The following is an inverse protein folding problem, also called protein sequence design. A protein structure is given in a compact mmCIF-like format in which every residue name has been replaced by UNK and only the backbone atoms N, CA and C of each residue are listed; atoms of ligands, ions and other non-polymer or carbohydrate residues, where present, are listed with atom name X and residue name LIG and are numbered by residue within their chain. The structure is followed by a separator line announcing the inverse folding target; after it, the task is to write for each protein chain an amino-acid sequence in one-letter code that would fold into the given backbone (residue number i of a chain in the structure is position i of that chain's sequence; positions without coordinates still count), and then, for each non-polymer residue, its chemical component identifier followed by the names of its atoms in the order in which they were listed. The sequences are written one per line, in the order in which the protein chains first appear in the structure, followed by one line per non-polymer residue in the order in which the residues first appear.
data_IF_340249032773
#
_entry.id   IF_340249032773
#
_cell.length_a   1.000
_cell.length_b   1.000
_cell.length_c   1.000
_cell.angle_alpha   90.00
_cell.angle_beta   90.00
_cell.angle_gamma   90.00
#
_symmetry.space_group_name_H-M   'P 1'
#
loop_
_entity.id
_entity.type
_entity.pdbx_description
1 polymer ?
#
# COMPACT_ATOMS: atom_id res chain seq x y z
N UNK A 1 8.12 -1.48 -12.53
CA UNK A 1 8.08 0.11 -11.73
C UNK A 1 6.78 -0.43 -11.29
N UNK A 2 7.25 0.37 -9.78
CA UNK A 2 6.43 0.54 -8.73
C UNK A 2 5.32 1.77 -9.28
N UNK A 3 3.99 1.59 -9.59
CA UNK A 3 3.54 3.16 -9.23
C UNK A 3 2.28 3.57 -8.60
N UNK A 4 3.25 3.50 -7.28
CA UNK A 4 1.67 4.24 -6.07
C UNK A 4 1.70 5.73 -6.17
N UNK A 5 0.43 6.09 -6.68
CA UNK A 5 0.49 7.56 -6.26
C UNK A 5 -1.36 7.10 -5.21
N UNK A 6 -0.87 7.22 -4.12
CA UNK A 6 -1.99 6.82 -3.38
C UNK A 6 -1.50 7.77 -2.38
N UNK A 7 -2.27 8.96 -1.89
CA UNK A 7 -2.99 9.22 -0.64
C UNK A 7 -4.35 9.07 -0.57
N UNK A 8 -5.18 8.82 0.56
CA UNK A 8 -6.38 8.15 0.79
C UNK A 8 -6.27 9.94 1.02
N UNK A 9 -8.27 10.30 0.89
CA UNK A 9 -8.45 11.18 1.82
C UNK A 9 -8.50 11.59 3.40
N UNK A 10 -7.90 11.92 4.12
CA UNK A 10 -8.37 11.90 5.46
C UNK A 10 -9.58 11.58 6.44
N UNK A 11 -9.27 10.20 6.69
CA UNK A 11 -10.67 10.22 7.73
C UNK A 11 -10.96 11.28 8.01
N UNK A 12 -12.30 12.33 8.17
CA UNK A 12 -13.20 13.05 8.94
C UNK A 12 -12.92 13.02 10.71
N UNK A 13 -12.61 14.24 11.19
CA UNK A 13 -12.63 13.96 12.75
C UNK A 13 -13.88 14.07 12.71
N UNK A 14 -14.20 12.98 14.02
CA UNK A 14 -15.28 12.76 15.00
C UNK A 14 -16.17 13.96 15.01
N UNK A 15 -17.48 13.84 15.07
CA UNK A 15 -18.52 14.98 15.15
C UNK A 15 -17.88 15.72 16.59
N UNK A 16 -17.27 16.77 16.88
CA UNK A 16 -17.30 17.12 18.53
C UNK A 16 -18.92 17.42 19.04
N UNK A 17 -18.67 16.45 19.93
CA UNK A 17 -20.03 15.99 20.71
C UNK A 17 -19.75 16.05 22.35
N UNK A 18 -19.90 16.65 22.69
CA UNK A 18 -20.44 16.86 24.28
C UNK A 18 -19.04 16.12 25.14
N UNK A 19 -17.91 17.50 25.51
CA UNK A 19 -17.46 17.80 27.38
C UNK A 19 -18.63 17.01 28.23
N UNK A 20 -18.66 15.92 28.74
CA UNK A 20 -19.25 15.52 29.95
C UNK A 20 -17.88 16.51 31.37
N UNK A 21 -18.08 16.70 31.71
CA UNK A 21 -17.32 17.69 33.06
C UNK A 21 -17.60 16.56 33.82
N UNK A 22 -16.08 15.57 34.35
CA UNK A 22 -15.72 15.17 35.60
C UNK A 22 -14.46 14.89 34.85
N UNK A 23 -13.34 15.20 35.20
CA UNK A 23 -12.57 15.12 37.03
C UNK A 23 -11.51 16.44 37.02
N UNK A 24 -12.20 17.11 38.03
CA UNK A 24 -10.96 17.97 38.35
C UNK A 24 -10.85 18.32 39.94
N UNK A 25 -9.84 17.21 40.54
CA UNK A 25 -8.72 17.27 41.70
C UNK A 25 -8.34 16.12 41.65
N UNK A 26 -7.15 16.39 41.35
CA UNK A 26 -6.02 16.32 42.72
C UNK A 26 -4.62 15.40 42.88
N UNK A 27 -3.38 16.41 42.52
CA UNK A 27 -2.94 16.67 43.70
C UNK A 27 -1.17 17.08 43.43
N UNK A 28 -0.64 18.20 43.67
CA UNK A 28 0.77 18.37 44.05
C UNK A 28 2.01 17.61 43.62
N UNK A 29 2.75 18.17 42.60
CA UNK A 29 4.14 17.64 43.39
C UNK A 29 5.25 17.38 42.64
N UNK A 30 6.34 18.05 41.62
CA UNK A 30 7.21 17.39 40.75
C UNK A 30 8.02 18.89 40.50
N UNK A 31 9.20 18.58 41.26
CA UNK A 31 10.17 19.73 41.38
C UNK A 31 10.75 19.91 39.53
N UNK A 32 11.18 21.46 39.54
CA UNK A 32 12.06 21.74 38.24
C UNK A 32 13.41 21.12 38.37
N UNK A 33 13.90 20.63 37.66
CA UNK A 33 15.46 20.07 37.20
C UNK A 33 15.82 20.28 35.66
N UNK A 34 16.70 21.29 35.43
CA UNK A 34 17.28 21.25 34.42
C UNK A 34 18.48 20.90 34.28
N UNK A 35 19.14 20.15 33.27
CA UNK A 35 20.46 20.31 32.74
C UNK A 35 21.70 19.49 33.25
N UNK A 36 22.47 18.62 32.60
CA UNK A 36 23.81 17.98 32.68
C UNK A 36 23.59 16.73 33.00
N UNK A 37 23.84 15.62 32.16
CA UNK A 37 25.18 15.70 31.77
C UNK A 37 25.65 14.69 30.32
N UNK A 38 26.15 15.12 29.73
CA UNK A 38 26.68 14.33 28.83
C UNK A 38 28.27 14.70 29.34
N UNK A 39 28.58 13.27 29.07
CA UNK A 39 30.03 12.80 29.04
C UNK A 39 30.78 12.08 30.69
N UNK A 40 30.96 10.52 30.41
CA UNK A 40 31.87 10.49 30.94
C UNK A 40 32.36 8.90 30.21
N UNK A 41 33.41 8.67 29.57
CA UNK A 41 34.69 8.30 29.86
C UNK A 41 34.80 6.86 29.96
N UNK A 42 35.26 5.84 28.87
CA UNK A 42 36.65 5.61 28.34
C UNK A 42 37.61 5.42 29.20
N UNK A 43 37.41 4.27 30.00
CA UNK A 43 39.12 3.73 30.38
C UNK A 43 38.28 2.11 31.23
N UNK A 44 38.39 1.28 30.52
CA UNK A 44 38.95 0.09 31.26
C UNK A 44 40.07 -0.93 29.75
N UNK A 45 40.92 -0.38 29.01
CA UNK A 45 41.95 -1.46 28.90
C UNK A 45 41.91 -2.82 28.78
N UNK A 46 42.11 -3.58 28.35
CA UNK A 46 43.56 -4.12 27.43
C UNK A 46 43.60 -5.13 28.24
N UNK A 47 43.75 -6.42 28.20
CA UNK A 47 44.98 -7.73 27.92
C UNK A 47 43.68 -8.50 26.98
N UNK A 48 44.25 -9.55 25.85
CA UNK A 48 45.43 -9.67 25.43
C UNK A 48 45.50 -9.70 24.23
N UNK A 49 47.05 -9.61 23.87
CA UNK A 49 48.10 -9.48 22.45
C UNK A 49 48.63 -10.95 22.58
N UNK A 50 49.06 -11.22 20.84
CA UNK A 50 49.58 -12.53 20.81
C UNK A 50 48.71 -13.78 20.45
N UNK A 51 49.11 -13.76 19.25
CA UNK A 51 50.26 -13.66 17.85
C UNK A 51 49.59 -14.37 17.01
N UNK A 52 50.48 -14.37 15.69
CA UNK A 52 50.87 -15.42 14.68
C UNK A 52 49.51 -14.40 13.58
N UNK A 53 50.05 -13.57 12.41
CA UNK A 53 51.32 -13.42 11.50
C UNK A 53 50.31 -13.97 10.48
N UNK A 54 50.76 -12.92 9.08
CA UNK A 54 50.01 -13.14 7.91
C UNK A 54 50.45 -14.71 7.03
N UNK A 55 49.54 -15.16 5.89
CA UNK A 55 50.38 -15.72 4.89
C UNK A 55 48.92 -15.66 3.78
N UNK A 56 49.29 -14.87 2.59
CA UNK A 56 48.21 -14.72 1.24
C UNK A 56 47.91 -15.82 0.31
N UNK A 57 46.82 -15.78 -0.25
CA UNK A 57 46.63 -16.84 -1.82
C UNK A 57 45.81 -17.82 -1.15
N UNK A 58 44.69 -17.71 -1.79
CA UNK A 58 43.80 -17.98 -3.46
C UNK A 58 43.99 -19.22 -3.93
N UNK A 59 42.63 -19.74 -3.99
CA UNK A 59 43.09 -20.68 -5.16
C UNK A 59 42.59 -22.10 -4.64
N UNK A 60 41.13 -22.59 -5.12
CA UNK A 60 41.18 -23.69 -6.04
C UNK A 60 41.15 -25.50 -5.25
N UNK A 61 40.15 -25.85 -5.56
CA UNK A 61 39.58 -27.22 -6.24
C UNK A 61 39.59 -28.43 -5.47
N UNK A 62 38.69 -29.13 -5.23
CA UNK A 62 38.13 -29.76 -5.33
C UNK A 62 38.77 -31.45 -4.91
N UNK A 63 37.94 -32.36 -3.90
CA UNK A 63 37.63 -33.94 -4.59
C UNK A 63 36.68 -34.30 -3.17
N UNK A 64 35.51 -34.58 -3.68
CA UNK A 64 34.37 -35.65 -3.10
C UNK A 64 34.82 -36.45 -2.21
N UNK A 65 33.87 -36.89 -1.54
CA UNK A 65 33.26 -38.46 -1.89
C UNK A 65 32.64 -38.53 -0.21
N UNK A 66 31.23 -38.39 0.31
CA UNK A 66 30.15 -39.31 -0.12
C UNK A 66 30.00 -40.37 1.45
N UNK A 67 29.17 -40.47 2.22
CA UNK A 67 27.27 -40.47 2.23
C UNK A 67 26.80 -40.76 4.05
N UNK A 68 26.04 -40.43 3.93
CA UNK A 68 24.43 -40.31 3.97
C UNK A 68 23.51 -39.58 4.26
N UNK A 69 22.38 -39.72 4.07
CA UNK A 69 21.30 -39.01 4.78
C UNK A 69 20.35 -39.50 5.98
N UNK A 70 20.15 -39.15 6.57
CA UNK A 70 19.36 -39.43 7.67
C UNK A 70 18.37 -38.28 8.28
N UNK A 71 16.67 -38.99 7.61
CA UNK A 71 15.93 -38.61 8.52
C UNK A 71 15.82 -37.90 9.90
N UNK A 72 15.54 -37.03 9.97
CA UNK A 72 14.62 -35.88 11.64
C UNK A 72 13.52 -37.01 11.66
N UNK A 73 12.79 -37.62 12.86
CA UNK A 73 11.65 -37.81 13.01
C UNK A 73 11.82 -37.47 14.84
N UNK A 74 10.49 -37.04 15.18
CA UNK A 74 10.08 -36.10 15.97
C UNK A 74 10.70 -37.11 17.71
N UNK A 75 10.97 -36.50 18.97
CA UNK A 75 10.69 -36.93 19.60
C UNK A 75 9.93 -36.29 21.13
N UNK A 76 8.89 -37.48 21.36
CA UNK A 76 8.14 -36.89 22.38
C UNK A 76 8.70 -37.24 23.99
N UNK A 77 8.36 -36.33 24.55
CA UNK A 77 8.16 -36.89 26.45
C UNK A 77 9.27 -37.08 27.03
N UNK A 78 9.40 -36.26 28.37
CA UNK A 78 9.69 -36.52 29.50
C UNK A 78 11.06 -37.71 29.49
N UNK A 79 12.26 -36.76 29.88
CA UNK A 79 13.03 -36.92 30.60
C UNK A 79 14.31 -35.78 31.23
N UNK A 80 14.32 -35.96 32.62
CA UNK A 80 15.54 -34.69 32.85
C UNK A 80 17.19 -35.49 32.82
N UNK A 81 18.07 -34.61 32.44
CA UNK A 81 19.18 -35.74 32.59
C UNK A 81 20.06 -35.25 33.46
N UNK A 82 20.36 -36.00 34.41
CA UNK A 82 21.51 -35.73 35.27
C UNK A 82 22.92 -36.20 35.00
N UNK A 83 23.40 -35.54 34.85
CA UNK A 83 25.07 -36.03 34.71
C UNK A 83 25.88 -36.86 35.11
N UNK A 84 27.18 -37.70 34.19
CA UNK A 84 28.71 -37.84 34.97
C UNK A 84 29.71 -37.03 33.81
N UNK A 85 30.83 -36.81 34.23
CA UNK A 85 31.82 -36.23 33.87
C UNK A 85 32.79 -36.70 35.01
N UNK A 86 34.05 -37.42 34.21
CA UNK A 86 35.10 -38.43 34.80
C UNK A 86 36.33 -37.60 34.76
N UNK A 87 37.19 -37.46 35.88
CA UNK A 87 38.43 -36.69 36.35
C UNK A 87 39.66 -37.32 35.68
N UNK A 88 40.39 -36.62 35.94
CA UNK A 88 41.84 -36.44 36.03
C UNK A 88 42.69 -35.12 35.41
N UNK A 89 43.21 -34.50 36.07
CA UNK A 89 44.42 -34.75 37.40
C UNK A 89 44.88 -33.05 37.88
N UNK A 90 45.29 -32.91 39.56
CA UNK A 90 46.49 -32.08 39.53
C UNK A 90 46.29 -31.18 40.32
N UNK A 91 47.23 -31.41 41.73
CA UNK A 91 46.84 -30.63 42.52
C UNK A 91 46.34 -29.36 43.50
N UNK A 92 46.83 -29.80 45.12
CA UNK A 92 45.90 -29.66 45.93
C UNK A 92 46.46 -28.07 46.39
N UNK A 93 45.30 -27.13 46.56
CA UNK A 93 44.89 -25.98 47.41
C UNK A 93 43.94 -26.06 48.21
N UNK A 94 44.06 -25.52 49.67
CA UNK A 94 42.95 -25.87 50.43
C UNK A 94 41.56 -24.95 50.59
N UNK A 95 40.22 -25.66 50.66
CA UNK A 95 39.33 -25.21 50.40
C UNK A 95 39.11 -24.55 52.20
N UNK A 96 38.70 -23.27 51.46
CA UNK A 96 37.80 -22.42 53.04
C UNK A 96 36.73 -22.51 53.07
N UNK A 97 35.76 -23.01 54.05
CA UNK A 97 34.32 -23.32 53.50
C UNK A 97 33.54 -21.84 54.06
N UNK A 98 33.01 -21.31 52.66
CA UNK A 98 32.09 -20.51 52.40
C UNK A 98 30.67 -21.02 52.70
N UNK A 99 30.25 -20.41 54.03
CA UNK A 99 28.84 -20.64 54.34
C UNK A 99 27.79 -19.90 52.93
N UNK A 100 26.99 -20.86 53.03
CA UNK A 100 25.87 -20.60 51.81
C UNK A 100 24.91 -19.21 51.92
N UNK A 101 25.11 -18.05 51.57
CA UNK A 101 24.26 -17.12 51.73
C UNK A 101 22.88 -17.54 51.47
N UNK A 102 22.01 -18.07 52.48
CA UNK A 102 20.61 -18.04 51.85
C UNK A 102 19.99 -16.73 51.42
N UNK A 103 20.07 -16.76 50.18
CA UNK A 103 19.18 -15.46 49.32
C UNK A 103 17.86 -16.51 49.48
N UNK A 104 17.11 -14.83 50.43
CA UNK A 104 15.68 -15.43 50.77
C UNK A 104 14.82 -14.90 49.31
N UNK A 105 14.13 -15.78 48.34
CA UNK A 105 13.22 -15.77 47.47
C UNK A 105 12.28 -14.75 47.41
N UNK A 106 12.52 -13.50 46.65
CA UNK A 106 11.25 -12.47 46.79
C UNK A 106 10.07 -13.19 46.20
N UNK A 107 9.09 -13.12 47.17
CA UNK A 107 7.69 -13.99 46.80
C UNK A 107 7.12 -13.93 45.78
N UNK A 108 7.23 -14.86 44.38
CA UNK A 108 7.03 -15.27 43.35
C UNK A 108 5.48 -14.38 43.26
N UNK A 109 5.56 -13.43 42.26
CA UNK A 109 4.39 -12.31 41.16
C UNK A 109 3.45 -13.06 40.99
N UNK A 110 2.21 -13.03 41.77
CA UNK A 110 1.05 -13.96 41.09
C UNK A 110 0.81 -13.72 40.10
N UNK A 111 0.22 -14.79 39.17
CA UNK A 111 0.54 -14.91 37.80
C UNK A 111 -0.91 -13.71 37.28
N UNK A 112 -0.38 -12.44 36.43
CA UNK A 112 -1.24 -11.84 36.14
C UNK A 112 -2.65 -12.20 35.45
N UNK A 113 -3.96 -11.72 36.02
CA UNK A 113 -4.91 -12.35 35.46
C UNK A 113 -4.71 -11.75 33.93
N UNK A 114 -6.20 -12.90 33.26
CA UNK A 114 -5.80 -12.66 31.96
C UNK A 114 -5.77 -10.94 31.86
N UNK A 115 -5.48 -10.59 30.40
CA UNK A 115 -5.24 -8.73 30.41
C UNK A 115 -6.44 -8.33 30.16
N UNK A 116 -6.56 -7.15 30.82
CA UNK A 116 -7.94 -6.76 30.68
C UNK A 116 -9.02 -6.50 29.45
N UNK A 117 -9.85 -7.04 29.43
CA UNK A 117 -10.18 -6.84 27.43
C UNK A 117 -10.50 -5.94 27.05
N UNK A 118 -9.32 -6.20 26.47
CA UNK A 118 -9.51 -4.92 25.12
C UNK A 118 -10.84 -4.52 24.63
N UNK A 119 -10.99 -3.38 25.38
CA UNK A 119 -12.40 -2.56 24.38
C UNK A 119 -12.08 -2.19 22.98
N UNK A 120 -13.14 -2.22 22.08
CA UNK A 120 -13.13 -1.67 20.64
C UNK A 120 -12.80 0.09 20.43
N UNK A 121 -12.91 0.73 21.39
CA UNK A 121 -13.02 2.38 21.23
C UNK A 121 -11.14 2.65 21.60
N UNK A 122 -10.39 2.10 22.87
CA UNK A 122 -8.81 1.56 22.91
C UNK A 122 -8.28 1.82 21.23
N UNK A 123 -8.68 0.31 21.07
CA UNK A 123 -7.63 -0.03 19.29
C UNK A 123 -8.20 0.82 18.20
N UNK A 124 -9.64 1.75 18.45
CA UNK A 124 -9.62 2.47 17.33
C UNK A 124 -8.93 4.08 17.59
N UNK A 125 -9.04 4.47 18.76
CA UNK A 125 -8.37 5.76 19.41
C UNK A 125 -6.69 5.40 18.67
N UNK A 126 -6.40 4.20 18.87
CA UNK A 126 -4.46 4.03 18.31
C UNK A 126 -4.63 4.17 17.06
N UNK A 127 -5.83 3.47 16.16
CA UNK A 127 -5.66 3.53 14.85
C UNK A 127 -6.08 4.91 14.77
N UNK A 128 -6.70 5.59 14.65
CA UNK A 128 -7.04 7.40 14.86
C UNK A 128 -6.22 8.15 14.81
N UNK A 129 -5.10 7.73 15.46
CA UNK A 129 -3.99 8.50 16.30
C UNK A 129 -3.19 8.13 15.17
N UNK A 130 -2.99 7.66 13.82
CA UNK A 130 -1.87 6.88 13.37
C UNK A 130 -1.17 6.07 13.80
N UNK A 131 -1.50 5.72 15.21
CA UNK A 131 -0.50 4.67 15.60
C UNK A 131 -0.71 3.41 15.07
N UNK A 132 -0.53 2.92 13.66
CA UNK A 132 -1.33 1.98 12.95
C UNK A 132 -0.64 0.25 13.53
N UNK A 133 0.72 0.14 14.17
CA UNK A 133 1.13 -0.87 14.81
C UNK A 133 0.83 -1.49 16.05
N UNK A 134 0.34 -0.55 16.85
CA UNK A 134 -0.38 -0.61 18.51
C UNK A 134 -1.73 -0.85 18.01
N UNK A 135 -2.53 -0.16 17.10
CA UNK A 135 -4.03 -0.61 16.77
C UNK A 135 -4.19 -2.25 15.86
N UNK A 136 -2.77 -2.55 15.35
CA UNK A 136 -2.67 -4.15 14.81
C UNK A 136 -3.25 -5.14 16.16
N UNK A 137 -1.82 -4.82 16.84
CA UNK A 137 -1.91 -5.50 18.04
C UNK A 137 -3.20 -5.23 18.83
N UNK A 138 -3.55 -4.20 19.13
CA UNK A 138 -5.35 -3.96 19.70
C UNK A 138 -6.85 -4.76 19.24
N UNK A 139 -6.31 -4.35 18.14
CA UNK A 139 -7.75 -5.30 17.33
C UNK A 139 -7.17 -6.25 17.18
N UNK A 140 -6.18 -7.39 17.25
CA UNK A 140 -5.66 -8.79 17.31
C UNK A 140 -6.19 -8.98 18.78
N UNK A 141 -6.42 -8.31 19.95
CA UNK A 141 -6.85 -8.73 21.21
C UNK A 141 -8.15 -8.63 21.56
N UNK A 142 -8.75 -7.35 20.35
CA UNK A 142 -10.11 -7.21 20.41
C UNK A 142 -10.82 -8.39 19.72
N UNK A 143 -10.38 -8.67 18.88
CA UNK A 143 -10.78 -9.86 17.72
C UNK A 143 -10.69 -11.08 18.33
N UNK A 144 -9.82 -11.55 18.95
CA UNK A 144 -9.91 -12.70 19.89
C UNK A 144 -11.10 -12.95 20.74
N UNK A 145 -11.27 -12.16 21.26
CA UNK A 145 -12.32 -12.16 22.51
C UNK A 145 -14.08 -11.78 21.63
N UNK A 146 -14.02 -11.20 20.63
CA UNK A 146 -15.46 -10.85 19.99
C UNK A 146 -15.15 -11.67 18.51
N UNK A 147 -14.67 -12.88 18.26
CA UNK A 147 -14.61 -13.47 16.64
C UNK A 147 -15.73 -13.00 16.18
N UNK A 148 -16.80 -12.89 16.04
CA UNK A 148 -18.19 -13.13 15.36
C UNK A 148 -18.90 -11.45 15.10
N UNK A 149 -17.37 -10.21 15.09
CA UNK A 149 -17.28 -9.18 14.74
C UNK A 149 -16.97 -8.45 13.86
N UNK A 150 -17.75 -8.93 12.90
CA UNK A 150 -17.15 -8.58 11.53
C UNK A 150 -16.68 -7.20 11.26
N UNK A 151 -17.40 -6.41 11.77
CA UNK A 151 -16.39 -4.50 12.23
C UNK A 151 -14.94 -4.85 12.59
N UNK A 152 -14.72 -5.70 13.43
CA UNK A 152 -13.55 -5.55 14.52
C UNK A 152 -12.71 -6.23 13.40
N UNK A 153 -12.95 -7.31 12.87
CA UNK A 153 -12.12 -7.80 11.95
C UNK A 153 -11.96 -7.52 10.71
N UNK A 154 -12.46 -6.32 10.29
CA UNK A 154 -12.46 -5.64 9.16
C UNK A 154 -11.28 -4.24 9.60
N UNK A 155 -11.11 -3.69 10.95
CA UNK A 155 -10.67 -2.77 11.32
C UNK A 155 -8.87 -4.21 11.55
N UNK A 156 -9.18 -4.55 11.67
CA UNK A 156 -7.91 -5.17 12.28
C UNK A 156 -6.90 -5.34 10.97
N UNK A 157 -7.79 -6.01 9.51
CA UNK A 157 -7.53 -5.73 8.32
C UNK A 157 -6.68 -4.22 8.00
N UNK A 158 -7.83 -3.12 8.34
CA UNK A 158 -7.55 -2.06 8.09
C UNK A 158 -6.02 -1.68 9.18
N UNK A 159 -5.61 -1.66 10.33
CA UNK A 159 -4.89 -1.46 10.58
C UNK A 159 -3.45 -2.18 10.16
N UNK A 160 -3.67 -3.27 10.01
CA UNK A 160 -2.81 -4.69 9.27
C UNK A 160 -1.60 -3.95 8.17
N UNK A 161 -2.83 -3.19 7.16
CA UNK A 161 -2.69 -2.85 5.93
C UNK A 161 -2.00 -1.37 6.03
N UNK A 162 -1.94 -0.71 6.91
CA UNK A 162 -1.26 0.59 7.36
C UNK A 162 -0.46 0.62 8.32
N UNK A 163 -0.11 -0.56 8.58
CA UNK A 163 1.19 -0.79 9.66
C UNK A 163 2.12 -1.11 8.56
N UNK A 164 1.76 -1.22 7.33
CA UNK A 164 2.32 -2.62 6.54
C UNK A 164 2.46 -3.57 6.43
N UNK A 165 1.57 -4.46 6.42
CA UNK A 165 1.15 -5.91 6.72
C UNK A 165 0.39 -6.46 5.34
N UNK A 166 0.30 -6.08 4.71
CA UNK A 166 -0.45 -6.24 3.21
C UNK A 166 -1.16 -7.87 3.19
N UNK A 167 -0.70 -8.89 3.69
CA UNK A 167 -1.19 -10.08 3.42
C UNK A 167 -1.75 -10.48 5.24
N UNK A 168 -1.49 -10.14 5.77
CA UNK A 168 -2.50 -9.87 7.27
C UNK A 168 -3.40 -8.74 7.26
N UNK A 169 -3.53 -7.82 6.24
CA UNK A 169 -4.72 -7.57 6.22
C UNK A 169 -6.07 -7.97 4.86
N UNK A 170 -5.29 -9.24 4.29
CA UNK A 170 -6.26 -9.71 3.63
C UNK A 170 -6.76 -11.06 4.53
N UNK A 171 -5.83 -11.32 5.42
CA UNK A 171 -6.32 -12.15 6.30
C UNK A 171 -7.60 -11.78 7.76
N UNK A 172 -7.44 -10.31 8.00
CA UNK A 172 -8.73 -9.71 8.32
C UNK A 172 -9.84 -9.33 7.70
N UNK A 173 -9.66 -8.70 6.25
CA UNK A 173 -10.80 -8.54 5.21
C UNK A 173 -11.81 -9.63 4.98
N UNK A 174 -10.50 -11.21 4.85
CA UNK A 174 -11.48 -12.40 4.59
C UNK A 174 -12.04 -12.68 5.91
N UNK A 175 -11.69 -12.76 6.93
CA UNK A 175 -12.05 -12.46 8.41
C UNK A 175 -13.63 -12.19 8.54
N UNK A 176 -13.56 -11.26 8.36
CA UNK A 176 -14.65 -10.08 7.77
C UNK A 176 -15.90 -10.50 6.97
N UNK A 177 -15.15 -11.13 5.97
CA UNK A 177 -16.64 -11.67 4.98
C UNK A 177 -16.90 -12.84 5.28
N UNK A 178 -15.97 -13.91 5.43
CA UNK A 178 -16.48 -14.84 6.53
C UNK A 178 -17.78 -14.67 7.57
N UNK A 179 -17.67 -13.68 8.39
CA UNK A 179 -18.61 -13.70 9.29
C UNK A 179 -20.39 -12.61 8.49
N UNK A 180 -18.96 -11.71 7.45
CA UNK A 180 -20.00 -10.66 6.89
C UNK A 180 -20.41 -11.20 5.31
N UNK A 181 -20.59 -12.21 4.57
CA UNK A 181 -20.43 -12.15 3.13
C UNK A 181 -20.44 -10.97 2.09
N UNK A 182 -21.19 -9.85 2.91
CA UNK A 182 -22.33 -8.68 1.85
C UNK A 182 -21.38 -7.58 2.22
N UNK A 183 -20.10 -7.62 2.79
CA UNK A 183 -19.36 -6.46 3.63
C UNK A 183 -18.49 -5.72 2.89
N UNK A 184 -19.40 -5.03 2.05
CA UNK A 184 -18.58 -4.13 0.82
C UNK A 184 -17.42 -3.59 0.98
N UNK A 185 -17.08 -2.43 2.48
CA UNK A 185 -15.60 -2.13 2.81
C UNK A 185 -14.57 -3.13 2.60
N UNK A 186 -14.74 -4.14 3.44
CA UNK A 186 -13.59 -5.62 2.83
C UNK A 186 -13.50 -5.66 1.79
N UNK A 187 -14.09 -5.75 0.69
CA UNK A 187 -14.52 -6.24 -0.67
C UNK A 187 -13.83 -5.15 -1.19
N UNK A 188 -13.73 -4.21 -1.51
CA UNK A 188 -13.16 -3.20 -2.16
C UNK A 188 -11.65 -2.83 -1.43
N UNK A 189 -11.49 -2.83 -0.14
CA UNK A 189 -9.98 -2.34 0.60
C UNK A 189 -9.32 -3.67 0.47
N UNK A 190 -9.95 -5.03 0.34
CA UNK A 190 -9.59 -6.21 -0.26
C UNK A 190 -8.43 -5.74 -1.32
N UNK A 191 -9.40 -5.55 -2.48
CA UNK A 191 -9.33 -5.32 -4.41
C UNK A 191 -8.02 -3.66 -3.93
N UNK A 192 -8.08 -3.14 -3.19
CA UNK A 192 -6.89 -2.04 -3.04
C UNK A 192 -5.53 -3.18 -2.56
N UNK A 193 -5.29 -3.62 -1.66
CA UNK A 193 -4.27 -4.32 -0.87
C UNK A 193 -4.48 -5.34 -2.01
N UNK A 194 -4.74 -6.05 -3.09
CA UNK A 194 -4.49 -7.00 -3.95
C UNK A 194 -3.55 -6.16 -5.16
N UNK A 195 -4.03 -5.06 -5.45
CA UNK A 195 -3.60 -4.28 -6.48
C UNK A 195 -2.11 -4.01 -5.99
N UNK A 196 -2.08 -3.58 -4.48
CA UNK A 196 -0.88 -3.22 -4.18
C UNK A 196 0.58 -4.01 -4.48
N UNK A 197 -0.46 -5.41 -3.94
CA UNK A 197 0.64 -6.53 -3.89
C UNK A 197 0.87 -7.30 -5.45
N UNK A 198 0.47 -6.57 -6.30
CA UNK A 198 0.19 -6.98 -7.81
C UNK A 198 -0.68 -8.07 -8.40
N UNK A 199 -1.72 -7.91 -7.34
CA UNK A 199 -2.50 -9.42 -8.16
C UNK A 199 -3.25 -8.79 -8.21
N UNK A 200 -3.96 -8.34 -9.86
CA UNK A 200 -4.70 -7.73 -10.68
C UNK A 200 -6.35 -8.84 -10.55
N UNK A 201 -6.29 -10.23 -11.16
CA UNK A 201 -6.89 -10.86 -11.26
C UNK A 201 -8.35 -11.54 -10.08
N UNK A 202 -6.91 -11.24 -8.60
CA UNK A 202 -7.72 -11.29 -7.23
C UNK A 202 -8.56 -9.91 -7.17
N UNK A 203 -7.82 -8.78 -7.55
CA UNK A 203 -8.58 -7.44 -7.08
C UNK A 203 -10.00 -8.00 -8.15
N UNK A 204 -10.09 -7.97 -8.84
CA UNK A 204 -11.28 -8.38 -10.09
C UNK A 204 -12.55 -9.18 -9.24
N UNK A 205 -11.99 -10.30 -8.76
CA UNK A 205 -12.66 -11.28 -8.07
C UNK A 205 -13.88 -10.15 -6.95
N UNK A 206 -12.85 -9.90 -6.42
CA UNK A 206 -13.46 -9.01 -4.92
C UNK A 206 -14.22 -8.17 -5.40
N UNK A 207 -14.23 -7.30 -6.44
CA UNK A 207 -14.21 -5.77 -6.51
C UNK A 207 -15.98 -6.00 -7.57
N UNK A 208 -15.71 -7.31 -8.45
CA UNK A 208 -16.64 -7.78 -9.21
C UNK A 208 -17.90 -7.41 -7.98
N UNK A 209 -17.56 -8.39 -7.28
CA UNK A 209 -18.44 -8.66 -5.87
C UNK A 209 -19.02 -7.57 -5.73
N UNK A 210 -18.05 -6.66 -5.00
CA UNK A 210 -18.71 -5.47 -4.79
C UNK A 210 -19.68 -4.29 -5.55
N UNK A 211 -18.74 -4.34 -6.84
CA UNK A 211 -19.88 -3.76 -7.55
C UNK A 211 -21.56 -4.25 -8.15
N UNK A 212 -21.34 -5.64 -7.60
CA UNK A 212 -22.75 -6.00 -7.61
C UNK A 212 -23.70 -6.14 -6.55
N UNK A 213 -22.85 -6.08 -5.09
CA UNK A 213 -23.62 -5.66 -4.16
C UNK A 213 -23.97 -4.03 -4.07
N UNK A 214 -23.39 -2.74 -4.33
CA UNK A 214 -22.80 -1.44 -4.81
C UNK A 214 -22.85 -1.17 -5.72
N UNK A 215 -23.35 -1.73 -7.01
CA UNK A 215 -23.50 -0.46 -8.36
C UNK A 215 -23.14 0.65 -8.43
N UNK A 216 -23.81 1.23 -7.83
CA UNK A 216 -23.39 3.48 -7.34
C UNK A 216 -22.88 3.18 -6.53
N UNK A 217 -21.98 2.57 -5.80
CA UNK A 217 -20.57 3.09 -5.07
C UNK A 217 -19.37 3.60 -5.53
N UNK A 218 -18.95 4.67 -6.01
CA UNK A 218 -18.29 5.49 -6.63
C UNK A 218 -16.52 4.87 -6.40
N UNK A 219 -16.84 4.91 -5.06
CA UNK A 219 -15.27 4.26 -4.50
C UNK A 219 -15.19 2.66 -5.25
N UNK A 220 -16.09 1.84 -5.44
CA UNK A 220 -15.73 0.56 -5.81
C UNK A 220 -15.53 0.46 -7.35
N UNK A 221 -16.42 1.40 -8.12
CA UNK A 221 -16.22 1.59 -9.83
C UNK A 221 -15.07 1.83 -10.22
N UNK A 222 -14.53 2.88 -9.27
CA UNK A 222 -12.79 3.83 -9.20
C UNK A 222 -11.85 2.67 -8.80
N UNK A 223 -12.28 1.94 -8.10
CA UNK A 223 -10.64 0.70 -7.85
C UNK A 223 -11.22 -0.50 -8.25
N UNK A 224 -12.02 -0.92 -9.16
CA UNK A 224 -12.69 -1.86 -9.95
C UNK A 224 -11.71 -1.84 -11.51
N UNK A 225 -12.01 -0.38 -12.20
CA UNK A 225 -11.63 0.03 -13.16
C UNK A 225 -9.79 0.01 -13.15
N UNK A 226 -9.80 0.66 -11.65
CA UNK A 226 -8.06 0.02 -11.47
C UNK A 226 -7.85 -0.80 -11.68
N UNK A 227 -8.25 -2.00 -11.43
CA UNK A 227 -8.08 -3.04 -11.73
C UNK A 227 -8.13 -3.97 -12.42
N UNK A 228 -8.79 -3.50 -13.80
CA UNK A 228 -9.45 -3.82 -15.08
C UNK A 228 -7.87 -3.30 -15.68
N UNK A 229 -7.38 -2.24 -15.17
CA UNK A 229 -6.33 -1.52 -16.26
C UNK A 229 -4.56 -2.55 -15.77
N UNK A 230 -4.78 -2.70 -14.72
CA UNK A 230 -3.60 -3.43 -13.52
C UNK A 230 -3.92 -4.75 -14.17
N UNK A 231 -4.79 -5.33 -14.71
CA UNK A 231 -4.86 -7.12 -15.25
C UNK A 231 -4.70 -6.75 -16.85
N UNK A 232 -4.40 -5.75 -17.93
CA UNK A 232 -4.25 -5.68 -19.13
C UNK A 232 -5.44 -4.80 -19.68
N UNK A 233 -6.69 -5.03 -19.21
CA UNK A 233 -7.99 -4.96 -19.60
C UNK A 233 -8.56 -3.42 -19.87
N UNK A 234 -7.62 -2.71 -20.73
CA UNK A 234 -7.33 -1.46 -20.78
C UNK A 234 -8.63 -0.57 -21.14
N UNK A 235 -9.67 -1.90 -22.17
CA UNK A 235 -10.66 -1.01 -22.72
C UNK A 235 -12.24 -1.24 -21.99
N UNK A 236 -12.08 -1.81 -20.86
CA UNK A 236 -13.21 -1.97 -19.91
C UNK A 236 -12.72 -1.13 -18.71
N UNK A 237 -11.13 -0.43 -18.27
CA UNK A 237 -11.00 0.46 -17.46
C UNK A 237 -11.48 1.44 -18.15
N UNK A 238 -11.28 2.51 -19.19
CA UNK A 238 -11.76 3.06 -19.80
C UNK A 238 -13.06 3.14 -19.53
N UNK A 239 -13.76 2.12 -19.88
CA UNK A 239 -15.57 1.86 -20.51
C UNK A 239 -15.91 2.78 -18.63
N UNK A 240 -15.53 1.78 -17.65
CA UNK A 240 -16.02 1.74 -16.25
C UNK A 240 -15.33 2.96 -15.61
N UNK A 241 -14.31 3.63 -16.39
CA UNK A 241 -13.83 5.91 -15.86
C UNK A 241 -14.85 6.25 -16.24
N UNK A 242 -15.08 6.11 -17.65
CA UNK A 242 -16.36 7.09 -18.73
C UNK A 242 -17.69 7.19 -17.54
N UNK A 243 -18.00 5.87 -17.62
CA UNK A 243 -19.54 5.83 -17.33
C UNK A 243 -19.50 6.26 -16.12
N UNK A 244 -18.72 6.08 -14.60
CA UNK A 244 -18.42 6.76 -13.72
C UNK A 244 -18.54 8.03 -13.67
N UNK A 245 -17.59 8.51 -14.53
CA UNK A 245 -17.57 10.20 -14.57
C UNK A 245 -18.66 10.91 -15.18
N UNK A 246 -19.51 9.90 -16.03
CA UNK A 246 -21.17 10.30 -16.90
C UNK A 246 -22.18 11.01 -15.56
N UNK A 247 -21.84 10.26 -14.57
CA UNK A 247 -22.56 10.15 -13.30
C UNK A 247 -22.08 11.25 -12.16
N UNK A 248 -20.89 10.65 -12.58
CA UNK A 248 -20.30 11.98 -11.22
C UNK A 248 -18.78 12.18 -11.87
N UNK A 249 -19.03 13.80 -12.49
CA UNK A 249 -17.90 14.51 -13.46
C UNK A 249 -16.64 15.31 -12.98
N UNK A 250 -17.27 15.69 -11.37
CA UNK A 250 -16.59 16.09 -10.12
C UNK A 250 -15.57 15.00 -9.64
N UNK A 251 -15.31 13.81 -9.84
CA UNK A 251 -14.66 12.84 -9.12
C UNK A 251 -12.86 13.02 -9.92
N UNK A 252 -12.06 13.60 -9.37
CA UNK A 252 -11.04 14.08 -9.62
C UNK A 252 -10.18 12.72 -9.50
N UNK A 253 -10.28 12.20 -8.94
CA UNK A 253 -9.45 11.00 -8.91
C UNK A 253 -10.01 9.92 -9.73
N UNK A 254 -11.17 10.04 -10.37
CA UNK A 254 -11.05 9.13 -12.13
C UNK A 254 -10.91 9.86 -12.96
N UNK A 255 -10.66 10.92 -12.94
CA UNK A 255 -10.02 11.78 -13.92
C UNK A 255 -8.79 11.49 -14.25
N UNK A 256 -7.93 11.61 -12.68
CA UNK A 256 -6.41 11.72 -12.82
C UNK A 256 -6.27 9.81 -13.59
N UNK A 257 -6.97 9.31 -12.65
CA UNK A 257 -6.74 7.75 -13.03
C UNK A 257 -6.72 7.24 -14.72
N UNK A 258 -8.01 8.03 -15.27
CA UNK A 258 -8.87 7.77 -16.98
C UNK A 258 -7.41 8.57 -17.70
N UNK A 259 -6.90 9.52 -17.05
CA UNK A 259 -5.70 10.67 -17.60
C UNK A 259 -4.63 9.83 -18.12
N UNK A 260 -3.84 8.94 -16.61
CA UNK A 260 -3.27 8.03 -16.76
C UNK A 260 -3.13 7.08 -17.28
N UNK A 261 -4.19 6.36 -17.33
CA UNK A 261 -4.55 5.34 -18.41
C UNK A 261 -4.20 5.67 -20.16
N UNK A 262 -4.91 6.63 -20.51
CA UNK A 262 -4.91 7.10 -21.59
C UNK A 262 -3.32 7.75 -22.22
N UNK A 263 -2.52 8.34 -20.88
CA UNK A 263 -1.13 8.00 -20.98
C UNK A 263 -0.48 6.89 -21.53
N UNK A 264 -0.53 6.03 -20.57
CA UNK A 264 -0.15 4.39 -21.51
C UNK A 264 -0.87 3.91 -22.64
N UNK A 265 -1.69 4.10 -23.20
CA UNK A 265 -2.40 4.05 -24.72
C UNK A 265 -1.60 5.04 -25.31
N UNK A 266 -1.24 5.60 -24.82
CA UNK A 266 -0.06 7.18 -25.84
C UNK A 266 -1.53 8.38 -26.28
N UNK A 267 -2.53 7.64 -25.88
CA UNK A 267 -3.70 9.22 -26.05
C UNK A 267 -3.29 10.61 -25.07
N UNK A 268 -2.05 11.01 -25.33
CA UNK A 268 -1.71 12.12 -24.36
C UNK A 268 -2.18 13.59 -24.99
N UNK A 269 -3.12 14.19 -25.53
CA UNK A 269 -3.65 14.85 -26.04
C UNK A 269 -4.98 15.37 -25.33
N UNK A 270 -6.04 13.82 -24.97
CA UNK A 270 -6.64 13.70 -24.51
C UNK A 270 -6.32 13.32 -22.74
N UNK A 271 -5.75 12.72 -22.44
CA UNK A 271 -4.86 12.54 -21.35
C UNK A 271 -4.78 14.22 -20.17
N UNK A 272 -4.36 15.21 -21.28
CA UNK A 272 -4.12 16.59 -20.77
C UNK A 272 -5.51 16.95 -20.52
N UNK A 273 -6.54 16.85 -21.14
CA UNK A 273 -8.26 17.10 -20.88
C UNK A 273 -8.55 16.76 -19.62
N UNK A 274 -8.41 15.75 -19.75
CA UNK A 274 -8.89 14.84 -18.12
C UNK A 274 -8.42 15.49 -17.01
N UNK A 275 -7.21 15.27 -16.98
CA UNK A 275 -5.86 15.72 -16.14
C UNK A 275 -6.11 17.35 -15.78
N UNK A 276 -6.17 17.87 -16.81
CA UNK A 276 -6.54 19.40 -16.37
C UNK A 276 -8.31 19.45 -15.64
N UNK A 277 -9.12 18.83 -16.00
CA UNK A 277 -10.42 18.68 -15.62
C UNK A 277 -10.31 18.40 -13.84
N UNK A 278 -9.30 17.48 -13.64
CA UNK A 278 -8.49 16.42 -11.90
C UNK A 278 -7.75 17.53 -11.28
N UNK A 279 -7.30 18.36 -11.99
CA UNK A 279 -6.43 19.83 -11.48
C UNK A 279 -7.06 21.13 -11.12
N UNK A 280 -8.23 21.27 -11.78
CA UNK A 280 -9.35 22.38 -11.62
C UNK A 280 -10.00 22.45 -10.36
N UNK A 281 -10.78 20.83 -10.14
CA UNK A 281 -11.24 20.07 -9.26
C UNK A 281 -10.89 20.05 -7.74
N UNK A 282 -9.50 19.46 -7.71
CA UNK A 282 -8.62 19.80 -6.74
C UNK A 282 -6.92 19.77 -7.18
N UNK A 283 -6.49 21.15 -6.72
CA UNK A 283 -5.82 21.18 -7.10
C UNK A 283 -4.43 21.50 -6.01
N UNK A 284 -4.50 20.42 -4.81
CA UNK A 284 -3.96 20.56 -4.22
C UNK A 284 -3.56 18.98 -4.09
N UNK A 285 -3.77 17.83 -5.17
CA UNK A 285 -3.29 17.04 -5.75
C UNK A 285 -1.85 16.66 -6.32
N UNK A 286 -0.87 16.40 -5.56
CA UNK A 286 0.37 16.12 -6.72
C UNK A 286 0.70 15.43 -7.46
N UNK A 287 0.12 14.32 -7.39
CA UNK A 287 -0.10 13.11 -8.43
C UNK A 287 -0.82 13.43 -9.28
N UNK A 288 -2.34 14.59 -9.52
CA UNK A 288 -2.58 15.16 -10.54
C UNK A 288 -1.74 15.75 -11.60
N UNK A 289 -0.91 17.04 -10.52
CA UNK A 289 -0.03 17.43 -11.39
C UNK A 289 1.37 17.28 -12.21
N UNK A 290 1.66 15.74 -11.13
CA UNK A 290 2.56 14.73 -11.89
C UNK A 290 2.26 14.04 -13.23
N UNK A 291 1.05 13.92 -13.35
CA UNK A 291 0.72 12.82 -14.60
C UNK A 291 0.21 14.04 -15.44
N UNK A 292 -0.19 14.81 -14.67
CA UNK A 292 -0.79 16.34 -15.95
C UNK A 292 0.68 16.84 -16.92
N UNK A 293 1.80 17.43 -15.93
CA UNK A 293 3.11 17.24 -16.35
C UNK A 293 3.81 16.34 -17.31
N UNK A 294 3.35 15.35 -17.21
CA UNK A 294 3.94 13.73 -18.06
C UNK A 294 3.07 13.94 -19.15
N UNK A 295 1.56 14.50 -19.39
CA UNK A 295 0.70 14.52 -20.38
C UNK A 295 1.42 15.13 -21.14
N UNK A 296 1.71 16.55 -20.68
CA UNK A 296 1.80 17.76 -21.55
C UNK A 296 3.23 17.80 -21.65
N UNK A 297 4.02 17.03 -21.59
CA UNK A 297 5.47 16.98 -21.86
C UNK A 297 5.09 15.71 -22.98
N UNK A 298 4.63 15.01 -23.03
CA UNK A 298 4.65 14.42 -24.15
C UNK A 298 3.85 14.48 -25.55
N UNK A 299 3.41 15.90 -25.14
CA UNK A 299 2.15 16.68 -26.44
C UNK A 299 3.22 17.60 -26.77
N UNK A 300 4.49 17.94 -26.35
CA UNK A 300 5.76 19.34 -26.48
C UNK A 300 5.09 20.45 -26.01
N UNK A 301 4.50 20.30 -24.31
CA UNK A 301 4.16 21.71 -24.16
C UNK A 301 5.32 21.46 -23.12
N UNK A 302 6.58 21.65 -23.31
CA UNK A 302 7.66 21.60 -21.91
C UNK A 302 7.54 22.78 -21.16
N UNK A 303 6.87 24.12 -20.94
CA UNK A 303 7.09 24.93 -20.18
C UNK A 303 6.08 24.43 -19.50
N UNK A 304 4.53 24.42 -19.98
CA UNK A 304 3.53 23.92 -19.40
C UNK A 304 3.83 22.43 -18.28
N UNK A 305 4.35 21.60 -19.37
CA UNK A 305 4.92 20.23 -18.33
C UNK A 305 6.04 20.77 -16.86
N UNK A 306 6.96 21.87 -17.34
CA UNK A 306 7.77 22.37 -15.79
C UNK A 306 6.94 22.78 -15.15
N UNK A 307 5.81 23.54 -15.49
CA UNK A 307 4.78 24.54 -14.39
C UNK A 307 4.30 23.35 -13.09
N UNK A 308 3.53 22.20 -14.17
CA UNK A 308 2.82 21.44 -13.83
C UNK A 308 3.85 20.51 -12.64
N UNK A 309 5.02 20.19 -13.45
CA UNK A 309 5.87 19.43 -12.10
C UNK A 309 6.21 20.27 -10.77
N UNK A 310 6.34 21.50 -11.25
CA UNK A 310 7.05 22.57 -10.01
C UNK A 310 5.69 22.25 -9.13
N UNK A 311 4.87 22.54 -9.10
CA UNK A 311 3.39 22.62 -8.77
C UNK A 311 3.49 21.32 -7.85
N UNK A 312 3.59 19.79 -8.30
CA UNK A 312 3.94 18.69 -7.63
C UNK A 312 4.54 18.53 -7.04
N UNK A 313 5.70 19.47 -6.87
CA UNK A 313 6.79 19.33 -6.12
C UNK A 313 6.40 20.27 -4.91
N UNK A 314 5.62 21.20 -5.01
CA UNK A 314 5.43 22.25 -4.40
C UNK A 314 4.70 22.02 -3.33
N UNK A 315 3.59 20.79 -3.62
CA UNK A 315 2.37 20.46 -3.05
C UNK A 315 3.15 19.10 -2.24
N UNK A 316 4.02 18.49 -2.65
CA UNK A 316 4.99 17.45 -1.80
C UNK A 316 6.14 17.64 -2.14
N UNK A 317 7.04 17.91 -1.26
CA UNK A 317 8.47 18.09 -1.85
C UNK A 317 9.33 17.36 -1.48
N UNK A 318 8.93 15.91 -1.77
CA UNK A 318 9.25 14.22 -1.56
C UNK A 318 9.10 13.65 -2.93
N UNK A 319 8.27 14.31 -3.68
CA UNK A 319 7.48 14.01 -5.24
C UNK A 319 8.53 13.67 -5.99
N UNK A 320 10.06 12.99 -5.90
CA UNK A 320 10.86 12.78 -6.32
C UNK A 320 11.08 12.83 -7.79
N UNK A 321 9.88 12.27 -8.49
CA UNK A 321 10.05 12.03 -9.69
C UNK A 321 9.34 13.26 -10.58
N UNK A 322 8.30 13.85 -9.65
CA UNK A 322 8.32 15.07 -10.73
C UNK A 322 9.62 16.21 -10.50
N UNK A 323 9.87 16.29 -9.43
CA UNK A 323 11.59 16.82 -9.47
C UNK A 323 12.40 16.08 -10.56
N UNK A 324 12.41 15.19 -10.95
CA UNK A 324 13.49 14.34 -11.73
C UNK A 324 13.03 15.34 -13.28
N UNK A 325 12.12 15.02 -13.40
CA UNK A 325 11.28 15.23 -14.58
C UNK A 325 11.03 17.24 -15.23
N UNK A 326 11.02 17.57 -13.93
CA UNK A 326 11.30 18.97 -13.84
C UNK A 326 12.75 19.49 -14.09
N UNK A 327 13.97 19.13 -13.92
CA UNK A 327 15.28 18.98 -13.66
C UNK A 327 14.97 18.77 -15.08
N UNK A 328 15.15 16.98 -15.89
CA UNK A 328 15.05 17.14 -17.09
C UNK A 328 14.68 18.06 -18.01
N UNK A 329 13.58 19.04 -18.36
CA UNK A 329 13.17 19.92 -18.68
C UNK A 329 13.86 21.17 -18.61
N UNK A 330 14.85 21.07 -17.95
CA UNK A 330 15.41 22.63 -17.95
C UNK A 330 16.17 22.78 -19.31
N UNK A 331 15.95 24.64 -19.84
CA UNK A 331 16.29 24.39 -20.97
C UNK A 331 16.04 23.93 -22.00
N UNK A 332 15.07 22.93 -21.81
CA UNK A 332 14.18 22.87 -23.19
C UNK A 332 12.90 23.64 -23.46
N UNK A 333 13.10 24.37 -24.50
CA UNK A 333 12.32 25.03 -24.93
C UNK A 333 11.27 24.77 -25.80
N UNK A 334 10.10 25.48 -25.55
CA UNK A 334 9.16 25.01 -26.78
C UNK A 334 9.54 25.01 -28.00
N UNK A 335 8.72 24.65 -28.81
CA UNK A 335 8.58 25.30 -30.29
C UNK A 335 8.04 26.66 -30.56
N UNK A 336 9.00 27.54 -31.38
CA UNK A 336 9.20 28.73 -30.82
C UNK A 336 8.23 29.72 -31.10
N UNK A 337 7.14 29.32 -32.46
CA UNK A 337 6.11 29.77 -32.66
C UNK A 337 4.83 28.81 -32.00
N UNK A 338 4.80 28.12 -31.02
CA UNK A 338 3.79 27.76 -30.20
C UNK A 338 3.18 28.48 -29.18
N UNK A 339 1.95 28.82 -29.06
CA UNK A 339 1.32 29.46 -28.40
C UNK A 339 1.56 28.96 -26.78
N UNK A 340 1.56 29.83 -25.33
CA UNK A 340 1.41 29.70 -24.38
C UNK A 340 0.02 27.99 -24.42
N UNK A 341 0.28 27.36 -23.59
CA UNK A 341 -0.95 26.46 -23.49
C UNK A 341 -2.15 26.69 -22.58
N UNK A 342 -3.08 26.60 -23.21
CA UNK A 342 -4.33 26.77 -22.10
C UNK A 342 -4.78 26.19 -21.24
N UNK A 343 -4.46 25.23 -20.18
CA UNK A 343 -5.22 24.23 -19.31
C UNK A 343 -6.76 24.43 -19.58
N UNK A 344 -7.57 25.77 -19.18
CA UNK A 344 -8.78 25.93 -19.19
C UNK A 344 -9.55 25.44 -20.29
N UNK A 345 -8.95 25.86 -21.15
CA UNK A 345 -9.55 25.32 -22.92
C UNK A 345 -9.22 23.74 -22.74
N UNK A 346 -8.35 23.15 -22.49
CA UNK A 346 -7.98 21.79 -22.45
C UNK A 346 -9.35 21.44 -21.64
N UNK A 347 -9.47 21.64 -20.57
CA UNK A 347 -10.48 21.30 -19.39
C UNK A 347 -12.18 21.62 -20.31
N UNK A 348 -12.21 22.33 -20.69
CA UNK A 348 -13.68 22.24 -21.21
C UNK A 348 -14.00 21.95 -22.32
N UNK A 349 -12.66 21.45 -23.25
CA UNK A 349 -12.65 20.60 -24.07
C UNK A 349 -12.71 18.73 -23.81
N UNK A 350 -12.67 18.66 -22.94
CA UNK A 350 -12.96 17.59 -22.28
C UNK A 350 -14.06 16.81 -21.87
N UNK A 351 -14.81 15.78 -22.74
CA UNK A 351 -15.91 15.21 -22.26
C UNK A 351 -15.40 13.79 -21.33
N UNK A 352 -16.23 13.99 -20.16
CA UNK A 352 -15.72 12.84 -19.55
C UNK A 352 -16.08 11.61 -19.48
N UNK A 353 -17.92 11.86 -19.87
CA UNK A 353 -18.67 10.71 -20.16
C UNK A 353 -18.68 9.94 -21.67
N UNK A 354 -17.97 10.59 -22.71
CA UNK A 354 -17.42 10.08 -23.93
C UNK A 354 -16.68 9.78 -24.51
N UNK A 355 -16.15 8.66 -24.98
CA UNK A 355 -14.77 8.24 -25.55
C UNK A 355 -14.87 8.92 -26.82
N UNK A 356 -13.92 9.53 -26.63
CA UNK A 356 -13.14 10.46 -28.35
C UNK A 356 -12.95 9.77 -29.22
N UNK A 357 -12.54 8.55 -29.06
CA UNK A 357 -12.57 7.59 -29.82
C UNK A 357 -12.11 8.03 -31.39
N UNK A 358 -10.82 9.24 -31.44
CA UNK A 358 -10.51 9.33 -32.60
C UNK A 358 -9.81 7.65 -33.23
N UNK A 359 -10.77 7.90 -34.45
CA UNK A 359 -10.53 6.55 -35.38
C UNK A 359 -9.17 6.88 -35.94
N UNK A 360 -8.24 5.79 -35.48
CA UNK A 360 -7.19 5.65 -36.41
C UNK A 360 -7.55 5.17 -37.92
N UNK A 361 -7.59 6.19 -38.91
CA UNK A 361 -7.90 5.39 -40.42
C UNK A 361 -6.66 4.05 -40.30
N UNK A 362 -7.86 2.95 -39.90
CA UNK A 362 -7.14 1.60 -40.34
C UNK A 362 -7.38 1.68 -42.35
N UNK A 363 -6.64 1.54 -43.07
CA UNK A 363 -7.20 1.52 -44.36
C UNK A 363 -7.88 0.12 -44.53
N UNK A 364 -9.21 0.15 -44.74
CA UNK A 364 -10.18 -0.56 -45.15
C UNK A 364 -9.20 -1.61 -46.33
N UNK A 365 -8.92 -2.89 -46.29
CA UNK A 365 -9.24 -3.31 -47.71
C UNK A 365 -10.45 -3.94 -48.01
N UNK A 366 -10.69 -3.15 -49.19
CA UNK A 366 -12.38 -3.31 -49.60
C UNK A 366 -12.62 -4.46 -49.98
N UNK A 367 -14.00 -5.13 -49.30
CA UNK A 367 -14.38 -6.16 -49.71
C UNK A 367 -15.41 -6.13 -51.00
N UNK A 368 -14.47 -6.83 -51.79
CA UNK A 368 -14.93 -6.70 -53.54
C UNK A 368 -16.55 -7.45 -53.40
N UNK A 369 -17.36 -6.94 -53.96
CA UNK A 369 -18.77 -7.27 -53.80
C UNK A 369 -19.04 -8.62 -55.05
N UNK A 370 -19.29 -9.42 -54.73
CA UNK A 370 -20.62 -10.36 -55.61
C UNK A 370 -21.15 -11.60 -54.98
N UNK A 371 -22.66 -11.59 -54.43
CA UNK A 371 -23.62 -12.38 -54.52
C UNK A 371 -24.28 -11.71 -55.35
N UNK A 372 -24.72 -12.70 -56.08
CA UNK A 372 -26.10 -12.27 -57.15
C UNK A 372 -27.52 -13.21 -56.79
N UNK A 373 -28.39 -12.10 -56.82
CA UNK A 373 -29.68 -13.25 -56.39
C UNK A 373 -30.12 -13.69 -57.49
N UNK A 374 -30.64 -14.94 -57.24
CA UNK A 374 -31.25 -15.78 -58.24
C UNK A 374 -32.78 -14.82 -59.10
N UNK A 375 -32.82 -15.05 -60.12
CA UNK A 375 -33.99 -14.48 -60.76
C UNK A 375 -35.17 -15.30 -60.30
N UNK A 376 -36.34 -14.42 -60.72
CA UNK A 376 -37.52 -15.09 -61.15
C UNK A 376 -37.86 -14.92 -62.18
N UNK A 377 -38.27 -17.06 -62.21
CA UNK A 377 -39.22 -16.76 -63.82
C UNK A 377 -40.82 -17.63 -63.05
N UNK A 378 -41.39 -16.82 -63.97
CA UNK A 378 -43.15 -16.80 -64.42
C UNK A 378 -43.93 -18.09 -64.65
N UNK A 379 -45.55 -18.02 -64.16
CA UNK A 379 -46.17 -19.39 -64.30
C UNK A 379 -46.04 -19.96 -65.33
N UNK A 380 -46.71 -21.32 -65.47
CA UNK A 380 -47.28 -21.25 -66.71
C UNK A 380 -47.38 -23.28 -67.20
N UNK A 381 -48.35 -24.08 -67.10
CA UNK A 381 -48.75 -25.12 -67.47
C UNK A 381 -48.03 -25.87 -68.77
N UNK A 382 -47.42 -26.99 -68.13
CA UNK A 382 -47.76 -28.27 -68.55
C UNK A 382 -47.19 -29.53 -67.93
#
# INVERSE_FOLDING_TARGET
MRWVCNPEPAVPPPPKGRTTMAEKTRIQGGVKFGEAVVLFVLILGLTVFIGVKMASRSDDAQTNSAVDAAVVQPATENETPTVVATEATGDSLTVAEVEPAVVEAAPAAKPAGPPAPVNYGEAEDAYLSGSYDEAADLFTSYTEQNPQNAWGQYMLGMAMWKSGDAEGALDGFQAALDIAPQHVKSLVNSGRVLLELQRPTGALEVLNRAAELAPDDVQTARVLARAQAAAGLAKEAETTYRTLLSSHPDDAWSLNNLGLLLIQQGRCDEAVGALACAAQLDADLACVQNNLGAALERTGHFAAARDAYGQAVQLNAGYAKAEMSRQRLEGVQDAADRAPFDLATAAAAFAPGKNSGVAVAVNDPTPTSAVAEPDQIPEGNR
#
